data_IF_391464088281
#
_entry.id   IF_391464088281
#
_cell.length_a   1.000
_cell.length_b   1.000
_cell.length_c   1.000
_cell.angle_alpha   90.00
_cell.angle_beta   90.00
_cell.angle_gamma   90.00
#
_symmetry.space_group_name_H-M   'P 1'
#
loop_
_entity.id
_entity.type
_entity.pdbx_description
1 polymer ?
#
# COMPACT_ATOMS: atom_id res chain seq x y z
N UNK A 1 -32.91 3.85 -38.72
CA UNK A 1 -32.56 4.61 -37.98
C UNK A 1 -31.36 3.81 -36.84
N UNK A 2 -30.13 3.96 -37.02
CA UNK A 2 -28.74 3.19 -35.96
C UNK A 2 -29.03 3.77 -34.73
N UNK A 3 -28.96 3.32 -33.71
CA UNK A 3 -28.38 3.76 -32.39
C UNK A 3 -27.10 4.19 -32.42
N UNK A 4 -27.08 5.63 -32.19
CA UNK A 4 -25.82 6.26 -32.06
C UNK A 4 -24.97 5.58 -30.67
N UNK A 5 -23.45 5.42 -31.00
CA UNK A 5 -22.89 4.96 -29.97
C UNK A 5 -22.44 6.35 -28.86
N UNK A 6 -23.11 6.10 -27.65
CA UNK A 6 -22.73 6.72 -26.81
C UNK A 6 -21.29 6.66 -25.95
N UNK A 7 -19.92 6.85 -26.30
CA UNK A 7 -18.76 6.20 -25.84
C UNK A 7 -18.03 6.97 -25.93
N UNK A 8 -17.63 8.16 -24.95
CA UNK A 8 -16.08 8.61 -25.13
C UNK A 8 -15.86 9.88 -23.93
N UNK A 9 -16.99 10.62 -23.66
CA UNK A 9 -17.52 11.53 -22.55
C UNK A 9 -16.66 11.57 -20.76
N UNK A 10 -17.17 10.43 -20.67
CA UNK A 10 -17.19 10.41 -19.00
C UNK A 10 -16.07 10.07 -18.44
N UNK A 11 -14.80 9.57 -18.64
CA UNK A 11 -13.62 9.52 -18.14
C UNK A 11 -13.05 10.41 -18.17
N UNK A 12 -13.13 11.39 -18.33
CA UNK A 12 -11.97 12.54 -18.52
C UNK A 12 -12.31 13.77 -17.29
N UNK A 13 -13.73 13.49 -17.41
CA UNK A 13 -14.45 14.49 -16.13
C UNK A 13 -14.42 13.45 -14.71
N UNK A 14 -14.32 12.71 -14.83
CA UNK A 14 -14.48 11.64 -13.73
C UNK A 14 -13.06 12.00 -12.75
N UNK A 15 -11.92 11.94 -13.86
CA UNK A 15 -10.06 11.86 -13.12
C UNK A 15 -10.20 13.18 -12.29
N UNK A 16 -10.86 14.36 -13.10
CA UNK A 16 -10.73 15.69 -12.83
C UNK A 16 -10.90 15.50 -11.52
N UNK A 17 -12.16 15.48 -10.89
CA UNK A 17 -12.92 15.45 -9.57
C UNK A 17 -11.91 14.92 -8.45
N UNK A 18 -11.65 13.23 -9.38
CA UNK A 18 -10.79 12.55 -8.43
C UNK A 18 -9.63 13.08 -7.62
N UNK A 19 -8.93 13.77 -8.99
CA UNK A 19 -7.77 14.17 -8.40
C UNK A 19 -8.15 15.68 -7.38
N UNK A 20 -9.18 16.34 -7.65
CA UNK A 20 -9.54 17.38 -6.99
C UNK A 20 -10.04 16.85 -5.44
N UNK A 21 -10.65 15.94 -5.44
CA UNK A 21 -10.83 15.21 -4.04
C UNK A 21 -9.32 14.83 -3.03
N UNK A 22 -8.51 14.28 -4.15
CA UNK A 22 -7.01 13.34 -3.72
C UNK A 22 -6.21 14.50 -3.41
N UNK A 23 -6.01 15.64 -4.25
CA UNK A 23 -5.40 16.85 -3.68
C UNK A 23 -5.34 17.36 -2.74
N UNK A 24 -6.76 17.79 -2.36
CA UNK A 24 -6.57 17.58 -0.50
C UNK A 24 -6.36 16.58 0.69
N UNK A 25 -6.35 15.83 0.14
CA UNK A 25 -5.56 14.40 1.09
C UNK A 25 -4.26 14.81 0.86
N UNK A 26 -3.62 14.32 0.12
CA UNK A 26 -1.98 14.04 -0.06
C UNK A 26 -1.67 15.22 0.42
N UNK A 27 -1.57 16.75 0.73
CA UNK A 27 -1.56 17.69 1.03
C UNK A 27 -1.38 17.95 2.85
N UNK A 28 -2.35 16.91 3.51
CA UNK A 28 -2.27 17.21 4.84
C UNK A 28 -1.08 16.85 5.39
N UNK A 29 -1.03 17.68 6.49
CA UNK A 29 0.23 17.96 7.53
C UNK A 29 1.04 16.25 7.92
N UNK A 30 1.96 16.48 7.72
CA UNK A 30 2.57 15.21 8.30
C UNK A 30 2.94 15.57 9.77
N UNK A 31 3.16 15.02 10.63
CA UNK A 31 3.63 15.18 12.16
C UNK A 31 5.29 15.56 11.84
N UNK A 32 5.84 16.43 12.99
CA UNK A 32 7.42 16.94 12.59
C UNK A 32 8.28 15.50 12.11
N UNK A 33 8.25 14.40 13.04
CA UNK A 33 8.90 12.95 13.20
C UNK A 33 9.17 12.43 11.40
N UNK A 34 8.24 12.68 10.42
CA UNK A 34 8.33 12.30 9.17
C UNK A 34 8.75 12.79 8.82
N UNK A 35 9.61 14.40 8.78
CA UNK A 35 10.91 15.37 8.42
C UNK A 35 11.93 14.98 8.57
N UNK A 36 12.09 14.36 9.78
CA UNK A 36 13.02 13.48 10.49
C UNK A 36 13.69 11.86 9.76
N UNK A 37 12.80 11.37 9.48
CA UNK A 37 12.77 10.65 9.15
C UNK A 37 13.12 10.39 7.21
N UNK A 38 12.34 11.56 6.42
CA UNK A 38 12.51 12.36 4.94
C UNK A 38 14.09 12.46 5.44
N UNK A 39 14.87 13.35 5.97
CA UNK A 39 15.54 13.97 5.40
C UNK A 39 17.07 12.54 5.64
N UNK A 40 16.76 11.60 6.72
CA UNK A 40 17.03 10.44 6.28
C UNK A 40 17.39 9.90 5.41
N UNK A 41 16.10 9.70 4.50
CA UNK A 41 15.90 9.15 3.58
C UNK A 41 16.35 9.65 2.26
N UNK A 42 16.14 10.79 1.78
CA UNK A 42 17.18 11.75 1.47
C UNK A 42 18.43 12.18 1.27
N UNK A 43 19.07 11.42 2.65
CA UNK A 43 20.62 11.41 2.92
C UNK A 43 21.14 10.12 2.23
N UNK A 44 20.18 9.32 2.34
CA UNK A 44 20.30 7.93 1.59
C UNK A 44 20.61 7.25 0.65
N UNK A 45 19.33 7.99 0.04
CA UNK A 45 18.83 7.63 -1.75
C UNK A 45 19.43 8.89 -2.66
N UNK A 46 19.81 9.91 -2.09
CA UNK A 46 20.42 11.02 -2.60
C UNK A 46 19.28 11.93 -3.81
N UNK A 47 19.89 11.88 -4.96
CA UNK A 47 19.42 12.47 -5.96
C UNK A 47 18.65 12.02 -7.11
N UNK A 48 18.97 10.45 -6.85
CA UNK A 48 17.74 9.45 -7.26
C UNK A 48 16.49 9.73 -6.71
N UNK A 49 15.92 10.47 -5.71
CA UNK A 49 14.66 10.47 -4.85
C UNK A 49 14.15 11.20 -5.79
N UNK A 50 12.92 11.10 -6.17
CA UNK A 50 11.72 11.94 -7.43
C UNK A 50 10.82 12.39 -6.29
N UNK A 51 10.15 11.02 -5.46
CA UNK A 51 8.94 11.25 -4.26
C UNK A 51 8.96 10.37 -3.50
N UNK A 52 8.82 10.91 -2.74
CA UNK A 52 8.32 9.92 -0.97
C UNK A 52 6.81 9.73 -0.67
N UNK A 53 6.28 9.11 -0.35
CA UNK A 53 4.20 9.04 -0.18
C UNK A 53 4.53 7.93 0.93
N UNK A 54 3.84 8.54 1.97
CA UNK A 54 3.58 8.28 3.63
C UNK A 54 2.22 7.84 3.67
N UNK A 55 2.12 6.68 4.00
CA UNK A 55 0.51 5.91 3.86
C UNK A 55 0.75 4.63 5.47
N UNK A 56 0.25 4.02 5.44
CA UNK A 56 -0.21 2.48 6.19
C UNK A 56 -0.94 3.37 7.80
N UNK A 57 -0.39 2.83 8.95
CA UNK A 57 -1.33 2.44 10.40
C UNK A 57 -0.71 4.03 11.24
N UNK A 58 0.73 4.02 11.44
CA UNK A 58 1.25 5.62 11.21
C UNK A 58 0.72 6.85 10.74
N UNK A 59 0.37 6.84 9.53
CA UNK A 59 -0.74 8.16 8.96
C UNK A 59 -2.16 8.03 9.88
N UNK A 60 -2.54 6.78 9.95
CA UNK A 60 -3.84 7.04 10.91
C UNK A 60 -4.09 7.02 11.95
N UNK A 61 -2.98 7.62 12.97
CA UNK A 61 -2.71 7.60 14.29
C UNK A 61 -2.24 6.93 15.22
N UNK A 62 -1.21 5.69 14.86
CA UNK A 62 -1.10 4.81 15.26
C UNK A 62 0.29 5.43 15.56
N UNK A 63 0.88 5.45 17.03
CA UNK A 63 2.36 6.20 17.36
C UNK A 63 3.46 6.11 16.54
N UNK A 64 4.15 6.83 16.05
CA UNK A 64 5.42 6.92 15.13
C UNK A 64 6.41 6.46 15.57
N UNK A 65 6.59 6.51 16.68
CA UNK A 65 7.93 5.71 17.94
C UNK A 65 7.58 4.68 17.81
N UNK A 66 6.04 4.66 18.48
CA UNK A 66 6.02 3.03 19.01
C UNK A 66 5.83 1.99 17.78
N UNK A 67 5.43 2.30 16.25
CA UNK A 67 5.49 2.23 15.15
C UNK A 67 6.17 1.41 14.28
N UNK A 68 6.03 1.48 13.20
CA UNK A 68 7.13 1.49 11.48
C UNK A 68 6.48 2.45 10.95
N UNK A 69 6.87 3.36 10.32
CA UNK A 69 6.52 4.28 9.76
C UNK A 69 6.28 3.70 7.92
N UNK A 70 5.70 3.49 7.17
CA UNK A 70 5.81 2.79 5.88
C UNK A 70 5.21 4.24 5.04
N UNK A 71 6.64 3.97 4.25
CA UNK A 71 7.10 4.74 3.08
C UNK A 71 7.33 4.05 1.59
N UNK A 72 7.03 4.73 0.88
CA UNK A 72 7.45 4.45 -0.74
C UNK A 72 8.22 4.94 -1.23
N UNK A 73 9.01 5.23 -1.40
CA UNK A 73 9.89 5.60 -1.97
C UNK A 73 10.01 5.73 -3.84
N UNK A 74 10.13 6.89 -4.41
CA UNK A 74 9.91 6.82 -5.99
C UNK A 74 10.91 7.14 -6.53
N UNK A 75 11.74 6.65 -7.63
CA UNK A 75 12.96 7.03 -7.48
C UNK A 75 12.98 7.05 -9.24
N UNK A 76 13.70 8.09 -9.96
CA UNK A 76 13.81 7.85 -11.22
C UNK A 76 14.88 6.65 -12.25
N UNK A 77 15.70 6.06 -11.56
CA UNK A 77 16.27 4.61 -11.65
C UNK A 77 16.89 4.27 -10.79
N UNK A 78 16.19 2.62 -10.35
CA UNK A 78 16.88 1.66 -9.95
C UNK A 78 18.22 1.52 -9.47
N UNK A 79 19.02 1.59 -10.51
CA UNK A 79 20.21 1.42 -10.28
C UNK A 79 20.94 2.58 -9.67
N UNK A 80 20.64 3.83 -9.84
CA UNK A 80 21.06 5.21 -8.81
C UNK A 80 21.18 4.77 -7.51
N UNK A 81 20.84 3.68 -6.92
CA UNK A 81 20.37 3.72 -5.40
C UNK A 81 20.22 2.50 -5.13
N UNK A 82 20.67 1.03 -5.66
CA UNK A 82 20.47 -0.24 -5.79
C UNK A 82 22.04 -0.82 -6.31
N UNK A 83 22.56 -1.73 -5.57
CA UNK A 83 23.41 -2.41 -6.58
C UNK A 83 23.12 -3.27 -7.63
N UNK A 84 23.72 -3.78 -8.68
CA UNK A 84 23.52 -3.91 -10.05
C UNK A 84 22.23 -4.99 -10.23
N UNK A 85 22.81 -6.60 -9.03
CA UNK A 85 21.86 -7.50 -8.96
C UNK A 85 19.89 -6.76 -8.63
N UNK A 86 20.37 -6.64 -7.19
CA UNK A 86 19.47 -6.11 -6.62
C UNK A 86 18.72 -5.39 -7.39
N UNK A 87 19.12 -4.16 -7.87
CA UNK A 87 18.21 -3.16 -8.92
C UNK A 87 17.11 -4.68 -10.17
N UNK A 88 18.01 -4.84 -10.56
CA UNK A 88 17.40 -6.13 -11.64
C UNK A 88 16.45 -6.89 -10.71
N UNK A 89 16.30 -7.36 -9.98
CA UNK A 89 15.19 -8.29 -8.56
C UNK A 89 14.57 -7.34 -8.42
N UNK A 90 14.53 -5.86 -8.26
CA UNK A 90 13.42 -5.22 -7.98
C UNK A 90 12.63 -4.98 -9.12
N UNK A 91 12.96 -4.46 -10.39
CA UNK A 91 12.81 -4.52 -11.63
C UNK A 91 11.78 -5.58 -12.07
N UNK A 92 12.12 -6.76 -11.65
CA UNK A 92 11.64 -8.08 -12.00
C UNK A 92 10.08 -8.18 -11.19
N UNK A 93 10.19 -7.59 -10.05
CA UNK A 93 9.44 -8.52 -8.95
C UNK A 93 9.40 -7.16 -7.70
N UNK A 94 9.06 -6.30 -8.10
CA UNK A 94 8.83 -4.52 -7.14
C UNK A 94 7.93 -5.15 -5.93
N UNK A 95 8.19 -3.92 -4.99
CA UNK A 95 9.08 -3.53 -4.74
C UNK A 95 10.83 -4.12 -4.10
N UNK A 96 11.83 -3.69 -4.07
CA UNK A 96 12.98 -3.96 -2.79
C UNK A 96 12.26 -3.14 -1.95
N UNK A 97 12.92 -3.68 -0.59
CA UNK A 97 12.43 -3.02 0.69
C UNK A 97 13.56 -3.05 1.72
N UNK A 98 13.52 -1.92 2.13
CA UNK A 98 15.14 -1.37 3.04
C UNK A 98 14.02 -0.92 4.63
N UNK A 99 15.34 -1.17 5.78
CA UNK A 99 14.46 -0.75 7.06
C UNK A 99 15.66 0.29 7.11
N UNK A 100 15.00 1.39 7.47
CA UNK A 100 15.45 3.02 8.19
C UNK A 100 15.10 3.33 9.52
N UNK A 101 16.69 3.21 10.59
CA UNK A 101 16.19 4.29 11.94
C UNK A 101 16.72 5.12 11.79
N UNK A 102 16.67 5.73 12.36
CA UNK A 102 16.70 6.94 12.98
C UNK A 102 16.77 7.25 14.21
N UNK A 103 16.83 8.66 14.84
CA UNK A 103 16.38 9.29 16.44
C UNK A 103 16.65 10.58 16.27
N UNK A 104 16.00 11.25 16.57
CA UNK A 104 15.82 13.08 17.43
C UNK A 104 15.89 12.51 18.90
N UNK A 105 15.94 13.83 19.08
CA UNK A 105 16.03 14.38 20.35
C UNK A 105 15.18 13.59 21.64
N UNK A 106 13.96 13.10 20.80
CA UNK A 106 12.96 12.47 21.52
C UNK A 106 12.99 10.63 21.49
N UNK A 107 13.87 10.41 20.89
CA UNK A 107 14.42 8.82 20.55
C UNK A 107 14.42 8.00 19.24
N UNK A 108 14.21 6.56 19.25
CA UNK A 108 14.13 6.24 17.75
C UNK A 108 13.38 6.13 17.12
N UNK A 109 13.36 6.55 15.75
CA UNK A 109 12.22 6.46 14.72
C UNK A 109 12.56 5.41 13.45
N UNK A 110 11.75 4.45 13.18
CA UNK A 110 12.15 3.33 12.19
C UNK A 110 10.70 3.45 11.09
N UNK A 111 10.84 3.64 10.28
CA UNK A 111 10.75 3.43 8.56
C UNK A 111 10.80 2.23 8.12
N UNK A 112 10.37 1.11 7.58
CA UNK A 112 10.18 0.30 5.89
C UNK A 112 9.64 1.18 5.07
N UNK A 113 10.72 0.86 4.13
CA UNK A 113 10.85 1.72 2.96
C UNK A 113 10.80 0.97 1.55
N UNK A 114 9.41 0.84 0.85
CA UNK A 114 9.42 0.34 -0.32
C UNK A 114 9.86 1.19 -1.82
N UNK A 115 10.76 0.77 -2.36
CA UNK A 115 11.40 1.70 -3.56
C UNK A 115 10.65 1.07 -5.08
N UNK A 116 10.33 1.97 -5.23
CA UNK A 116 9.78 1.63 -7.10
C UNK A 116 9.93 2.76 -7.72
N UNK A 117 10.40 2.73 -9.21
CA UNK A 117 9.73 3.73 -10.36
C UNK A 117 8.47 4.11 -10.31
N UNK A 118 8.48 5.69 -10.96
CA UNK A 118 7.14 6.13 -11.50
C UNK A 118 6.35 5.20 -12.17
N UNK A 119 7.31 4.82 -13.26
CA UNK A 119 6.54 3.84 -13.94
C UNK A 119 5.87 2.61 -13.67
N UNK A 120 6.61 2.02 -12.57
CA UNK A 120 6.08 0.69 -11.77
C UNK A 120 5.01 1.01 -11.42
N UNK A 121 5.03 2.45 -10.33
CA UNK A 121 3.66 2.32 -10.11
C UNK A 121 2.24 2.76 -10.70
N UNK A 122 2.35 3.65 -11.94
CA UNK A 122 1.41 3.65 -13.39
C UNK A 122 1.33 2.02 -13.75
N UNK A 123 1.90 1.92 -14.24
CA UNK A 123 2.08 -0.30 -14.26
C UNK A 123 1.09 -1.13 -13.33
N UNK A 124 1.63 -0.19 -11.74
CA UNK A 124 0.91 -1.28 -11.09
C UNK A 124 -0.58 -0.60 -10.16
N UNK A 125 -1.00 0.26 -10.46
CA UNK A 125 -1.76 1.72 -10.43
C UNK A 125 -3.43 0.78 -11.46
N UNK A 126 -2.53 0.20 -12.51
CA UNK A 126 -3.92 -0.45 -13.43
C UNK A 126 -3.81 -1.98 -13.27
N UNK A 127 -2.58 -2.57 -12.74
CA UNK A 127 -2.50 -4.00 -13.19
C UNK A 127 -3.87 -5.08 -12.13
N UNK A 128 -3.33 -6.47 -12.95
CA UNK A 128 -4.54 -7.09 -12.38
C UNK A 128 -3.87 -7.67 -10.62
N UNK A 129 -2.96 -7.42 -10.37
CA UNK A 129 -2.32 -7.86 -8.88
C UNK A 129 -2.65 -6.62 -8.39
N UNK A 130 -3.39 -6.77 -6.81
CA UNK A 130 -3.85 -5.77 -6.16
C UNK A 130 -2.85 -4.92 -5.33
N UNK A 131 -1.43 -5.30 -5.34
CA UNK A 131 -0.65 -5.14 -4.87
C UNK A 131 -0.44 -3.19 -4.73
N UNK A 132 -0.84 -2.93 -5.35
CA UNK A 132 -0.53 -1.45 -5.99
C UNK A 132 -1.44 -0.42 -5.51
N UNK A 133 -2.33 -0.98 -6.70
CA UNK A 133 -3.41 -0.10 -6.55
C UNK A 133 -4.71 -0.07 -5.12
N UNK A 134 -4.51 -1.50 -4.28
CA UNK A 134 -5.10 -1.87 -3.10
C UNK A 134 -4.75 -1.15 -1.94
N UNK A 135 -3.51 -0.49 -2.19
CA UNK A 135 -3.00 0.32 -1.30
C UNK A 135 -3.05 1.66 -1.44
N UNK A 136 -2.74 2.14 -2.66
CA UNK A 136 -2.81 3.67 -3.29
C UNK A 136 -4.00 4.03 -3.27
N UNK A 137 -5.52 2.72 -3.36
CA UNK A 137 -6.60 3.34 -3.07
C UNK A 137 -7.18 3.99 -1.65
N UNK A 138 -6.18 3.94 -0.38
CA UNK A 138 -6.10 3.91 0.71
C UNK A 138 -5.96 5.60 0.94
N UNK A 139 -5.91 6.19 1.98
CA UNK A 139 -5.32 7.60 2.20
C UNK A 139 -3.58 7.62 2.08
N UNK A 140 -3.09 8.22 1.60
CA UNK A 140 -1.70 8.83 1.30
C UNK A 140 -1.38 10.22 1.26
N UNK A 141 0.09 10.21 1.91
CA UNK A 141 0.49 12.17 1.82
C UNK A 141 1.56 11.68 1.10
N UNK A 142 2.00 13.10 0.65
CA UNK A 142 2.85 13.08 -0.69
C UNK A 142 4.01 14.22 0.08
N UNK A 143 4.55 13.33 1.16
CA UNK A 143 5.48 13.91 1.86
C UNK A 143 6.78 14.89 1.06
N UNK A 144 7.12 14.25 -0.02
CA UNK A 144 7.94 14.92 -0.97
C UNK A 144 7.69 14.43 -2.50
N UNK A 145 8.02 15.72 -2.77
CA UNK A 145 8.19 16.02 -4.94
C UNK A 145 9.21 16.97 -5.27
N UNK A 146 9.93 16.03 -5.74
CA UNK A 146 11.17 17.19 -6.40
C UNK A 146 10.71 18.08 -7.23
N UNK A 147 9.76 18.14 -8.14
CA UNK A 147 9.29 18.98 -9.15
C UNK A 147 7.63 18.70 -8.92
N UNK A 148 6.75 19.82 -9.09
CA UNK A 148 5.25 19.96 -9.53
C UNK A 148 5.15 18.63 -10.75
N UNK A 149 5.60 18.36 -11.77
CA UNK A 149 5.69 17.68 -12.50
C UNK A 149 5.40 15.83 -11.44
N UNK A 150 6.05 15.90 -10.54
CA UNK A 150 6.57 13.90 -10.40
C UNK A 150 5.27 14.35 -9.16
N UNK A 151 5.00 15.25 -8.37
CA UNK A 151 3.87 15.37 -7.99
C UNK A 151 2.36 14.92 -8.62
N UNK A 152 2.43 16.08 -9.74
CA UNK A 152 0.95 15.55 -10.53
C UNK A 152 0.88 14.10 -11.50
N UNK A 153 1.82 13.59 -11.32
CA UNK A 153 1.89 11.92 -12.11
C UNK A 153 1.65 10.91 -11.04
N UNK A 154 1.80 11.60 -9.62
CA UNK A 154 1.65 10.55 -8.53
C UNK A 154 0.10 10.65 -7.77
N UNK A 155 -0.30 11.89 -8.59
CA UNK A 155 -1.98 12.42 -8.44
C UNK A 155 -2.68 11.74 -9.05
N UNK A 156 -2.07 11.59 -10.49
CA UNK A 156 -2.51 10.97 -11.78
C UNK A 156 -2.56 9.26 -11.15
N UNK A 157 -1.82 8.69 -10.68
CA UNK A 157 -1.54 7.27 -9.90
C UNK A 157 -2.59 6.62 -9.29
N UNK A 158 -2.13 7.64 -7.92
CA UNK A 158 -3.36 7.96 -7.08
C UNK A 158 -5.11 7.47 -7.88
N UNK A 159 -5.55 8.53 -8.46
CA UNK A 159 -6.18 8.59 -9.51
C UNK A 159 -6.46 7.12 -9.67
N UNK A 160 -5.87 6.99 -10.75
CA UNK A 160 -6.31 5.45 -11.27
C UNK A 160 -6.31 4.33 -10.70
N UNK A 161 -5.95 4.36 -8.97
CA UNK A 161 -5.54 3.29 -8.64
C UNK A 161 -6.62 3.27 -7.74
N UNK A 162 -7.67 4.66 -7.63
CA UNK A 162 -9.06 4.88 -6.73
C UNK A 162 -9.78 4.39 -7.95
N UNK A 163 -9.80 4.42 -9.02
CA UNK A 163 -10.90 3.86 -9.98
C UNK A 163 -11.03 2.55 -10.22
N UNK A 164 -9.18 1.59 -10.26
CA UNK A 164 -9.16 0.33 -10.46
C UNK A 164 -9.85 -0.25 -9.36
N UNK A 165 -9.96 -0.01 -8.21
CA UNK A 165 -9.93 -0.25 -6.88
C UNK A 165 -11.97 -0.48 -7.05
N UNK A 166 -12.53 0.46 -7.29
CA UNK A 166 -13.77 0.77 -7.41
C UNK A 166 -14.51 0.29 -8.09
N UNK A 167 -13.83 -0.41 -9.97
CA UNK A 167 -14.07 -0.76 -10.92
C UNK A 167 -14.37 -2.22 -10.53
N UNK A 168 -13.15 -2.70 -9.44
CA UNK A 168 -13.34 -4.32 -9.35
C UNK A 168 -13.93 -4.48 -7.91
N UNK A 169 -14.49 -3.16 -6.72
CA UNK A 169 -14.78 -3.98 -5.63
C UNK A 169 -16.74 -3.80 -5.78
N UNK A 170 -16.79 -2.89 -6.36
CA UNK A 170 -18.56 -2.07 -6.73
C UNK A 170 -19.89 -3.33 -7.22
N UNK A 171 -18.88 -4.13 -8.09
CA UNK A 171 -19.80 -5.00 -8.87
C UNK A 171 -19.93 -5.97 -7.60
N UNK A 172 -19.13 -6.47 -6.67
CA UNK A 172 -19.64 -7.26 -5.35
C UNK A 172 -20.49 -6.45 -4.21
N UNK A 173 -20.44 -5.04 -4.58
CA UNK A 173 -21.61 -4.46 -3.23
C UNK A 173 -22.48 -4.14 -3.68
N UNK A 174 -23.54 -4.86 -4.48
CA UNK A 174 -24.87 -4.82 -4.63
C UNK A 174 -25.45 -3.84 -3.37
N UNK A 175 -26.42 -3.10 -3.18
CA UNK A 175 -27.46 -2.31 -2.11
C UNK A 175 -26.61 -2.25 -0.43
N UNK A 176 -25.01 -2.42 -0.56
CA UNK A 176 -24.12 -1.98 0.35
C UNK A 176 -24.24 -0.90 0.55
N UNK A 177 -23.59 0.17 2.02
CA UNK A 177 -23.47 1.64 1.88
C UNK A 177 -21.98 1.80 1.27
N UNK A 178 -21.80 3.01 1.06
CA UNK A 178 -20.48 2.78 0.39
C UNK A 178 -19.73 2.59 1.37
N UNK A 179 -19.24 2.94 2.39
CA UNK A 179 -18.60 2.21 3.46
C UNK A 179 -18.34 0.95 3.77
N UNK A 180 -19.40 0.29 3.77
CA UNK A 180 -19.40 -1.64 3.35
C UNK A 180 -18.72 -1.75 2.11
N UNK A 181 -18.93 -1.32 0.89
CA UNK A 181 -18.24 -1.51 -0.24
C UNK A 181 -17.07 -1.49 -0.29
N UNK A 182 -16.22 -0.63 0.22
CA UNK A 182 -15.18 -0.09 0.60
C UNK A 182 -14.29 -0.84 1.41
N UNK A 183 -14.82 -1.54 2.85
CA UNK A 183 -14.20 -2.51 3.48
C UNK A 183 -14.26 -3.39 2.97
N UNK A 184 -15.34 -4.20 2.21
CA UNK A 184 -15.35 -5.48 1.79
C UNK A 184 -14.31 -5.45 0.24
N UNK A 185 -14.22 -4.57 -0.39
CA UNK A 185 -13.03 -4.26 -1.47
C UNK A 185 -11.88 -4.71 -0.46
N UNK A 186 -11.19 -3.58 0.30
CA UNK A 186 -9.85 -3.97 0.92
C UNK A 186 -9.82 -5.18 1.68
N UNK A 187 -10.75 -5.80 2.05
CA UNK A 187 -10.62 -7.10 3.04
C UNK A 187 -10.06 -8.40 2.03
N UNK A 188 -11.33 -8.11 0.44
CA UNK A 188 -10.68 -9.10 -0.60
C UNK A 188 -8.97 -8.27 -0.89
N UNK A 189 -8.71 -7.05 -1.58
CA UNK A 189 -7.46 -7.38 -1.43
C UNK A 189 -6.54 -7.57 -1.06
N UNK A 190 -6.89 -7.24 0.51
CA UNK A 190 -5.70 -8.31 1.67
C UNK A 190 -5.63 -9.47 1.29
N UNK A 191 -6.84 -10.16 1.30
CA UNK A 191 -7.04 -11.92 1.15
C UNK A 191 -6.08 -12.16 -0.04
N UNK A 192 -5.43 -11.25 -1.20
CA UNK A 192 -4.71 -11.56 -2.18
C UNK A 192 -3.44 -12.00 -1.34
N UNK A 193 -3.07 -10.87 -0.58
CA UNK A 193 -1.70 -11.38 -0.05
C UNK A 193 -1.21 -12.60 1.12
N UNK A 194 -0.22 -12.83 1.12
CA UNK A 194 0.18 -13.84 2.27
C UNK A 194 0.74 -12.82 3.49
N UNK A 195 -0.96 -12.29 4.35
CA UNK A 195 -0.25 -11.54 5.64
C UNK A 195 -1.05 -12.36 6.77
N UNK A 196 -0.03 -11.95 8.11
CA UNK A 196 -0.79 -12.82 8.80
C UNK A 196 -1.46 -11.96 9.77
N UNK A 197 -2.07 -11.01 9.71
CA UNK A 197 -3.17 -9.85 9.66
C UNK A 197 -4.59 -10.24 9.66
N UNK A 198 -5.35 -10.63 10.93
CA UNK A 198 -6.73 -10.70 10.90
C UNK A 198 -7.54 -9.40 10.12
N UNK A 199 -8.43 -10.42 9.07
CA UNK A 199 -9.45 -9.24 8.51
C UNK A 199 -10.73 -8.05 8.92
N UNK A 200 -10.32 -8.02 10.40
CA UNK A 200 -10.77 -6.65 11.57
C UNK A 200 -10.40 -5.64 10.81
N UNK A 201 -8.99 -5.55 10.68
CA UNK A 201 -7.96 -4.11 10.27
C UNK A 201 -9.02 -3.05 9.41
N UNK A 202 -9.64 -4.35 8.15
CA UNK A 202 -10.08 -3.01 6.93
C UNK A 202 -11.31 -2.54 7.48
N UNK A 203 -12.18 -2.78 8.35
CA UNK A 203 -13.04 -2.04 8.82
C UNK A 203 -12.97 -0.77 9.62
N UNK A 204 -11.70 -0.96 10.64
CA UNK A 204 -11.46 0.20 11.18
C UNK A 204 -10.89 1.57 10.14
N UNK A 205 -10.22 1.26 9.24
CA UNK A 205 -9.83 2.06 8.32
C UNK A 205 -10.70 2.73 7.10
N UNK A 206 -11.99 1.97 6.64
CA UNK A 206 -12.59 2.89 6.57
C UNK A 206 -13.94 3.75 7.75
N UNK A 207 -13.72 3.20 8.47
CA UNK A 207 -14.93 4.14 9.64
C UNK A 207 -13.87 5.10 9.74
N UNK A 208 -12.85 5.26 10.21
CA UNK A 208 -11.50 6.26 10.60
C UNK A 208 -11.50 7.48 9.52
N UNK A 209 -11.69 7.66 8.02
CA UNK A 209 -11.55 8.63 7.16
C UNK A 209 -13.25 8.04 6.26
N UNK A 210 -14.30 7.60 6.41
CA UNK A 210 -15.61 7.41 5.94
C UNK A 210 -15.90 8.46 4.98
N UNK A 211 -16.00 10.21 5.66
CA UNK A 211 -16.43 10.94 4.61
C UNK A 211 -15.05 11.34 3.24
N UNK A 212 -14.07 10.74 3.63
CA UNK A 212 -13.09 10.70 2.49
C UNK A 212 -13.28 9.56 0.94
N UNK A 213 -13.80 8.36 1.82
CA UNK A 213 -13.95 7.20 1.17
C UNK A 213 -15.31 7.47 0.48
N UNK A 214 -16.49 8.03 0.81
CA UNK A 214 -17.56 8.68 0.30
C UNK A 214 -17.31 9.94 -1.01
N UNK A 215 -16.41 10.76 -0.84
CA UNK A 215 -16.11 11.53 -1.56
C UNK A 215 -15.70 11.09 -2.88
N UNK A 216 -14.25 10.28 -2.59
CA UNK A 216 -13.68 9.35 -3.77
C UNK A 216 -15.07 8.45 -4.65
N UNK A 217 -15.79 7.87 -4.03
CA UNK A 217 -16.38 7.37 -4.72
C UNK A 217 -17.71 7.60 -5.63
N UNK A 218 -18.41 9.12 -5.09
CA UNK A 218 -19.20 10.24 -5.94
C UNK A 218 -18.37 11.05 -6.84
N UNK A 219 -17.17 11.00 -6.80
CA UNK A 219 -16.31 11.58 -7.35
C UNK A 219 -15.28 11.16 -8.56
N UNK A 220 -15.73 9.55 -8.35
CA UNK A 220 -15.14 8.62 -9.28
C UNK A 220 -16.32 7.91 -10.06
N UNK A 221 -17.48 7.41 -9.46
CA UNK A 221 -18.24 6.73 -10.03
C UNK A 221 -19.94 6.90 -9.44
N UNK A 222 -20.09 8.48 -9.85
CA UNK A 222 -21.47 8.92 -9.24
C UNK A 222 -23.04 7.83 -9.94
N UNK A 223 -22.84 7.39 -10.87
CA UNK A 223 -23.88 6.63 -11.35
C UNK A 223 -23.97 5.25 -10.79
N UNK A 224 -22.70 5.29 -9.70
CA UNK A 224 -22.72 3.60 -8.97
C UNK A 224 -23.59 3.15 -7.95
N UNK A 225 -24.14 4.80 -7.88
CA UNK A 225 -24.67 5.34 -6.24
C UNK A 225 -25.99 5.53 -6.55
N UNK A 226 -26.57 5.35 -6.11
CA UNK A 226 -28.14 5.63 -5.23
C UNK A 226 -28.24 5.96 -3.68
N UNK A 227 -29.66 7.01 -3.54
CA UNK A 227 -29.86 7.58 -2.33
C UNK A 227 -31.31 6.55 -1.88
N UNK A 228 -30.93 5.76 -0.33
CA UNK A 228 -32.39 5.35 -0.03
C UNK A 228 -32.86 6.60 0.58
N UNK A 229 -34.42 6.08 1.34
CA UNK A 229 -35.01 7.00 1.99
C UNK A 229 -35.17 7.25 3.05
N UNK A 230 -33.68 6.98 3.67
CA UNK A 230 -32.83 7.23 5.02
C UNK A 230 -32.11 8.55 4.76
N UNK A 231 -31.66 8.86 3.60
CA UNK A 231 -30.56 9.69 3.01
C UNK A 231 -29.51 9.44 3.09
N UNK A 232 -29.25 7.74 2.50
CA UNK A 232 -27.61 6.97 2.58
C UNK A 232 -27.59 6.94 1.55
N UNK A 233 -26.13 7.03 1.11
CA UNK A 233 -25.30 6.62 -0.53
C UNK A 233 -25.28 5.51 -0.35
N UNK A 234 -26.00 4.30 -1.27
CA UNK A 234 -25.84 2.84 -1.77
C UNK A 234 -25.06 2.60 -2.82
N UNK A 235 -24.53 1.91 -3.04
CA UNK A 235 -24.04 1.12 -4.30
C UNK A 235 -25.51 0.40 -5.04
N UNK A 236 -25.70 0.55 -6.12
CA UNK A 236 -26.10 -0.04 -6.91
C UNK A 236 -26.36 -1.18 -7.60
N UNK A 237 -27.65 -2.21 -7.42
CA UNK A 237 -26.72 -3.90 -7.51
C UNK A 237 -26.44 -3.82 -9.28
N UNK A 238 -25.59 -4.62 -9.52
CA UNK A 238 -25.94 -5.49 -10.73
C UNK A 238 -26.05 -6.73 -11.34
N UNK A 239 -26.27 -6.77 -12.70
CA UNK A 239 -26.69 -8.47 -12.79
C UNK A 239 -25.91 -9.48 -12.14
N UNK A 240 -26.41 -10.43 -11.92
CA UNK A 240 -25.87 -11.62 -11.61
C UNK A 240 -24.23 -12.32 -12.44
N UNK A 241 -25.07 -12.06 -13.88
CA UNK A 241 -23.93 -12.38 -14.89
C UNK A 241 -22.26 -11.99 -14.15
N UNK A 242 -22.58 -10.47 -14.14
CA UNK A 242 -21.62 -9.42 -13.84
C UNK A 242 -20.92 -9.53 -12.43
N UNK A 243 -21.57 -9.95 -11.31
CA UNK A 243 -21.46 -9.96 -9.36
C UNK A 243 -20.52 -11.79 -10.23
N UNK A 244 -20.79 -12.78 -10.82
CA UNK A 244 -20.23 -13.77 -11.06
C UNK A 244 -18.92 -13.73 -11.77
N UNK A 245 -18.82 -12.81 -12.82
CA UNK A 245 -17.93 -12.32 -13.59
C UNK A 245 -17.16 -11.65 -12.72
N UNK A 246 -17.22 -10.73 -11.52
CA UNK A 246 -16.12 -10.42 -10.64
C UNK A 246 -15.88 -10.88 -9.82
N UNK A 247 -16.64 -12.60 -9.36
CA UNK A 247 -16.17 -13.35 -8.31
C UNK A 247 -15.03 -14.34 -8.72
N UNK A 248 -15.47 -14.13 -9.91
CA UNK A 248 -14.62 -15.23 -10.77
C UNK A 248 -12.89 -14.31 -10.96
N UNK A 249 -13.13 -13.20 -11.45
CA UNK A 249 -11.65 -12.82 -11.48
C UNK A 249 -10.94 -12.36 -9.88
N UNK A 250 -11.71 -11.90 -8.32
CA UNK A 250 -11.21 -11.81 -7.38
C UNK A 250 -10.90 -13.20 -7.13
N UNK A 251 -11.14 -14.14 -7.22
CA UNK A 251 -10.73 -15.41 -7.01
C UNK A 251 -9.44 -16.25 -7.80
N UNK A 252 -9.37 -16.00 -9.00
CA UNK A 252 -7.82 -15.77 -9.80
C UNK A 252 -6.82 -15.03 -9.44
N UNK A 253 -7.34 -13.59 -9.03
CA UNK A 253 -6.60 -12.29 -8.48
C UNK A 253 -5.72 -13.07 -6.81
N UNK A 254 -6.57 -13.44 -6.29
CA UNK A 254 -6.30 -14.28 -4.77
C UNK A 254 -4.97 -15.19 -5.07
N UNK A 255 -5.38 -15.90 -5.95
CA UNK A 255 -4.10 -17.45 -6.41
C UNK A 255 -3.22 -16.20 -6.71
N UNK A 256 -3.25 -15.97 -7.79
CA UNK A 256 -2.01 -15.02 -8.49
C UNK A 256 -1.17 -13.83 -7.40
N UNK A 257 -2.11 -13.58 -6.75
CA UNK A 257 -1.69 -12.44 -5.70
C UNK A 257 -0.85 -13.11 -4.65
N UNK A 258 -1.32 -14.21 -3.78
CA UNK A 258 -0.78 -15.26 -3.13
C UNK A 258 0.80 -15.76 -3.70
N UNK A 259 0.72 -16.42 -5.04
CA UNK A 259 1.71 -16.98 -5.25
C UNK A 259 2.98 -15.66 -5.45
N UNK A 260 2.93 -14.45 -5.91
CA UNK A 260 3.51 -13.24 -6.03
C UNK A 260 4.22 -12.49 -4.62
N UNK A 261 3.19 -12.83 -3.71
CA UNK A 261 3.20 -12.83 -2.58
C UNK A 261 4.80 -13.39 -2.16
N UNK A 262 4.56 -14.86 -2.02
CA UNK A 262 5.87 -15.75 -1.80
C UNK A 262 6.67 -15.25 -2.59
N UNK A 263 7.02 -15.16 -3.77
CA UNK A 263 8.33 -15.11 -4.62
C UNK A 263 8.47 -13.23 -3.93
N UNK A 264 7.55 -12.45 -3.80
CA UNK A 264 8.42 -11.57 -2.95
C UNK A 264 8.99 -11.57 -1.40
N UNK A 265 8.58 -12.78 -0.99
CA UNK A 265 9.44 -13.08 0.60
C UNK A 265 9.97 -13.20 0.10
N UNK A 266 10.83 -14.81 -0.69
CA UNK A 266 11.52 -15.33 -1.20
C UNK A 266 13.14 -14.44 -1.57
N UNK A 267 12.05 -13.21 -2.48
CA UNK A 267 13.35 -12.22 -3.09
C UNK A 267 13.94 -11.83 -1.64
N UNK A 268 12.84 -11.13 -0.95
CA UNK A 268 13.17 -10.19 0.26
C UNK A 268 14.04 -10.83 1.92
N UNK A 269 14.38 -12.21 1.30
CA UNK A 269 15.15 -13.12 2.20
C UNK A 269 16.86 -12.34 1.25
N UNK A 270 17.00 -11.63 0.13
CA UNK A 270 18.62 -11.27 -0.20
C UNK A 270 18.32 -9.99 -0.79
N UNK A 271 16.84 -9.37 -0.63
CA UNK A 271 17.11 -8.11 -1.13
C UNK A 271 16.61 -7.08 0.15
N UNK A 272 16.47 -7.50 1.26
CA UNK A 272 15.64 -7.04 1.95
C UNK A 272 16.48 -6.58 2.71
N UNK A 273 17.05 -5.10 2.69
CA UNK A 273 18.56 -4.21 3.51
C UNK A 273 17.99 -3.43 4.92
N UNK A 274 18.80 -4.24 5.86
CA UNK A 274 18.06 -4.12 7.56
C UNK A 274 16.84 -5.17 7.98
N UNK A 275 16.56 -6.45 7.09
CA UNK A 275 15.72 -6.99 7.27
C UNK A 275 15.11 -7.70 8.09
N UNK A 276 17.03 -7.95 8.85
CA UNK A 276 16.93 -8.52 10.52
C UNK A 276 17.00 -7.83 11.34
N UNK A 277 17.36 -6.62 11.32
CA UNK A 277 17.35 -5.69 12.35
C UNK A 277 15.57 -5.30 12.46
N UNK A 278 15.02 -5.46 11.54
CA UNK A 278 13.47 -5.22 11.13
C UNK A 278 13.13 -6.53 12.32
N UNK A 279 13.49 -7.95 11.63
CA UNK A 279 12.52 -9.10 12.50
C UNK A 279 12.86 -8.94 14.21
N UNK A 280 14.49 -8.45 14.39
CA UNK A 280 14.78 -8.14 15.88
C UNK A 280 13.67 -7.48 16.50
N UNK A 281 13.46 -6.44 16.08
CA UNK A 281 12.81 -5.10 16.28
C UNK A 281 11.35 -5.75 16.76
N UNK A 282 10.73 -6.28 15.79
CA UNK A 282 9.19 -6.69 15.44
C UNK A 282 9.17 -7.95 16.39
N UNK A 283 9.93 -8.82 17.00
CA UNK A 283 10.16 -10.17 17.57
C UNK A 283 10.37 -9.73 19.11
N UNK A 284 11.53 -8.76 19.38
CA UNK A 284 11.57 -8.27 20.55
C UNK A 284 9.90 -6.94 21.13
N UNK A 285 9.47 -6.42 20.68
CA UNK A 285 8.33 -6.11 20.64
C UNK A 285 6.74 -6.98 20.84
N UNK A 286 7.02 -8.15 20.12
CA UNK A 286 6.01 -8.68 20.42
C UNK A 286 5.78 -9.78 21.66
N UNK A 287 7.27 -10.27 21.90
CA UNK A 287 7.72 -11.09 23.02
C UNK A 287 7.75 -9.98 24.20
N UNK A 288 8.41 -8.98 24.17
CA UNK A 288 8.17 -8.16 25.65
C UNK A 288 9.82 -8.54 25.81
N UNK A 289 11.04 -8.89 24.93
CA UNK A 289 12.41 -9.41 25.31
C UNK A 289 13.07 -9.01 24.34
N UNK A 290 14.44 -8.47 24.47
CA UNK A 290 15.08 -8.69 23.50
C UNK A 290 15.76 -9.55 22.69
N UNK A 291 15.19 -9.05 21.03
CA UNK A 291 15.65 -10.39 20.66
C UNK A 291 17.11 -9.68 19.96
N UNK A 292 18.03 -10.56 19.72
CA UNK A 292 19.34 -10.41 19.18
C UNK A 292 19.52 -11.59 17.60
N UNK A 293 19.98 -11.28 16.66
CA UNK A 293 19.73 -12.42 15.34
C UNK A 293 21.68 -11.98 15.39
N UNK A 294 21.42 -13.57 15.36
CA UNK A 294 23.45 -13.54 15.29
C UNK A 294 23.88 -13.08 13.75
N UNK A 295 25.06 -12.65 13.90
CA UNK A 295 26.23 -12.33 12.31
C UNK A 295 25.98 -13.80 11.77
N UNK A 296 26.16 -15.07 12.26
CA UNK A 296 26.14 -15.98 11.72
C UNK A 296 25.06 -16.20 11.12
N UNK A 297 23.52 -16.04 11.33
CA UNK A 297 22.26 -16.03 10.77
C UNK A 297 22.08 -14.92 9.52
N UNK A 298 23.27 -13.71 9.82
CA UNK A 298 22.50 -12.74 9.03
C UNK A 298 23.33 -13.05 7.82
N UNK A 299 24.38 -13.93 7.91
CA UNK A 299 25.78 -13.93 6.90
C UNK A 299 24.88 -15.30 6.30
N UNK A 300 24.53 -16.62 6.99
CA UNK A 300 23.90 -17.43 6.29
C UNK A 300 22.62 -18.12 6.62
N UNK A 301 21.73 -17.13 6.35
CA UNK A 301 20.16 -17.33 6.96
C UNK A 301 19.30 -18.87 6.81
N UNK A 302 19.51 -19.50 5.39
CA UNK A 302 18.91 -20.90 5.20
C UNK A 302 20.23 -22.23 6.40
N UNK A 303 20.89 -21.71 6.76
CA UNK A 303 21.69 -22.80 7.61
C UNK A 303 21.14 -22.67 8.85
N UNK A 304 21.43 -21.43 9.31
CA UNK A 304 21.07 -20.83 10.76
C UNK A 304 20.11 -20.31 11.67
N UNK A 305 19.17 -19.97 10.28
CA UNK A 305 17.69 -19.84 10.53
C UNK A 305 16.75 -20.74 11.90
N UNK A 306 17.28 -21.86 11.24
CA UNK A 306 16.26 -22.87 11.85
C UNK A 306 16.51 -23.00 13.40
N UNK A 307 17.99 -22.94 13.47
CA UNK A 307 18.29 -23.37 15.11
C UNK A 307 17.62 -21.82 15.89
N UNK A 308 18.19 -20.44 15.06
CA UNK A 308 17.18 -19.37 15.78
C UNK A 308 15.85 -19.50 16.17
N UNK A 309 15.19 -20.07 15.57
CA UNK A 309 13.98 -20.45 15.27
C UNK A 309 13.24 -21.29 16.31
N UNK A 310 14.45 -22.23 16.62
CA UNK A 310 13.70 -23.20 17.70
C UNK A 310 14.47 -22.65 18.71
N UNK A 311 15.52 -21.85 18.92
CA UNK A 311 15.91 -21.45 20.20
C UNK A 311 15.07 -20.40 20.99
N UNK A 312 14.71 -19.17 19.91
CA UNK A 312 13.61 -18.48 20.11
C UNK A 312 12.07 -18.64 20.67
N UNK A 313 11.70 -20.01 20.11
CA UNK A 313 10.61 -20.74 20.16
C UNK A 313 10.49 -21.53 21.34
N UNK A 314 11.94 -22.14 22.18
CA UNK A 314 11.85 -22.59 23.55
C UNK A 314 11.99 -21.15 24.31
N UNK A 315 12.12 -20.35 24.26
CA UNK A 315 11.90 -18.67 24.78
C UNK A 315 10.98 -18.50 24.80
N UNK A 316 9.87 -18.87 24.21
CA UNK A 316 8.66 -18.20 24.17
C UNK A 316 8.28 -17.22 23.37
N UNK A 317 8.78 -16.84 22.50
CA UNK A 317 9.26 -15.51 21.47
C UNK A 317 7.83 -15.32 20.67
N UNK A 318 7.31 -17.00 20.56
CA UNK A 318 5.85 -17.36 19.32
C UNK A 318 5.10 -17.73 20.43
N UNK A 319 4.42 -17.32 21.44
CA UNK A 319 3.83 -17.70 22.59
C UNK A 319 2.64 -16.33 22.62
#
# INVERSE_FOLDING_TARGET
MSPEAVGGSGSGGSIASLTAVLQREVVRPAAPEINVLLRALLGRFGTAVRAVLFYGSCRRGVGLRAGIVDFWLVVDDRRACEEGWRARLGGWLPPNVYYVETADEHGPLRAKVAVFTLQELERGARAYETYVWGRLAQPVSIVYAATPREHAALLAVLAHSVEKFLDESLPLAGQMTVSESWRTGLQRSYATELRAESGGRAGDIVELDRAHYEALTLAARPLALWTDAEGTSRVRPLPEADVAAAMRRWRGRAWFGKTRSLLRLLKGLYTFDGGFDYIAWKLSRHSGREVVIPERVRRWPWLFVWGLMWKLYRQGVFR
#
